data_IF_740893930086
#
_entry.id   IF_740893930086
#
_cell.length_a   1.000
_cell.length_b   1.000
_cell.length_c   1.000
_cell.angle_alpha   90.00
_cell.angle_beta   90.00
_cell.angle_gamma   90.00
#
_symmetry.space_group_name_H-M   'P 1'
#
loop_
_entity.id
_entity.type
_entity.pdbx_description
1 polymer ?
#
# COMPACT_ATOMS: atom_id res chain seq x y z
N UNK A 1 -12.11 -13.95 18.92
CA UNK A 1 -12.65 -13.85 17.48
C UNK A 1 -13.94 -13.60 17.93
N UNK A 2 -14.35 -12.12 17.64
CA UNK A 2 -15.64 -11.76 18.11
C UNK A 2 -16.15 -11.04 16.85
N UNK A 3 -17.63 -10.76 16.23
CA UNK A 3 -18.20 -10.52 15.32
C UNK A 3 -19.44 -10.07 15.61
N UNK A 4 -20.65 -9.28 14.72
CA UNK A 4 -21.86 -9.12 14.73
C UNK A 4 -21.67 -10.55 13.34
N UNK A 5 -21.17 -11.28 12.59
CA UNK A 5 -21.73 -12.01 12.03
C UNK A 5 -20.22 -12.41 11.77
N UNK A 6 -20.10 -14.48 12.10
CA UNK A 6 -19.06 -14.91 11.92
C UNK A 6 -19.77 -16.50 11.16
N UNK A 7 -18.86 -16.56 10.56
CA UNK A 7 -18.13 -17.72 9.39
C UNK A 7 -17.24 -18.52 10.26
N UNK A 8 -17.24 -19.66 10.11
CA UNK A 8 -16.27 -20.79 10.85
C UNK A 8 -16.71 -22.26 10.43
N UNK A 9 -16.06 -22.98 10.08
CA UNK A 9 -15.85 -24.66 10.00
C UNK A 9 -16.79 -25.36 8.88
N UNK A 10 -16.10 -24.53 7.51
CA UNK A 10 -15.99 -25.03 6.18
C UNK A 10 -17.43 -24.38 6.11
N UNK A 11 -17.87 -23.91 6.32
CA UNK A 11 -19.49 -23.27 5.92
C UNK A 11 -18.83 -22.19 4.57
N UNK A 12 -20.47 -21.79 3.90
CA UNK A 12 -20.46 -20.89 3.03
C UNK A 12 -21.71 -20.16 3.67
N UNK A 13 -21.30 -18.86 4.13
CA UNK A 13 -22.49 -17.60 4.47
C UNK A 13 -22.51 -16.93 3.41
N UNK A 14 -24.15 -16.68 2.87
CA UNK A 14 -24.71 -15.40 1.65
C UNK A 14 -25.51 -14.71 2.70
N UNK A 15 -25.01 -13.20 2.77
CA UNK A 15 -25.64 -12.22 3.27
C UNK A 15 -25.88 -11.45 2.16
N UNK A 16 -27.30 -11.20 1.70
CA UNK A 16 -27.89 -9.96 0.48
C UNK A 16 -28.55 -9.11 1.42
N UNK A 17 -28.24 -7.75 1.09
CA UNK A 17 -29.43 -6.13 1.75
C UNK A 17 -29.87 -6.17 3.48
N UNK A 18 -28.25 -6.86 3.86
CA UNK A 18 -28.47 -6.27 5.07
C UNK A 18 -27.92 -4.88 6.04
N UNK A 19 -27.93 -4.81 6.95
CA UNK A 19 -27.81 -3.95 7.70
C UNK A 19 -26.98 -4.52 9.20
N UNK A 20 -25.46 -4.09 8.83
CA UNK A 20 -25.05 -4.69 10.25
C UNK A 20 -24.17 -3.95 10.89
N UNK A 21 -24.39 -4.05 12.39
CA UNK A 21 -24.11 -2.87 13.53
C UNK A 21 -22.89 -3.18 14.49
N UNK A 22 -21.80 -3.12 14.54
CA UNK A 22 -21.15 -3.39 15.70
C UNK A 22 -20.45 -2.20 16.42
N UNK A 23 -20.63 -2.10 17.76
CA UNK A 23 -20.26 -1.04 18.93
C UNK A 23 -19.02 -1.45 20.10
N UNK A 24 -19.31 -2.98 19.82
CA UNK A 24 -17.85 -3.58 20.79
C UNK A 24 -16.93 -3.66 20.63
N UNK A 25 -15.75 -3.13 21.16
CA UNK A 25 -14.59 -3.45 20.75
C UNK A 25 -14.31 -4.64 20.91
N UNK A 26 -13.11 -5.27 19.69
CA UNK A 26 -12.84 -6.37 18.78
C UNK A 26 -13.76 -6.69 18.24
N UNK A 27 -15.16 -6.56 17.98
CA UNK A 27 -16.26 -7.18 17.54
C UNK A 27 -16.40 -6.46 16.13
N UNK A 28 -15.88 -7.46 15.05
CA UNK A 28 -16.00 -6.90 13.85
C UNK A 28 -17.29 -7.15 12.92
N UNK A 29 -17.54 -6.49 11.96
CA UNK A 29 -19.24 -6.52 11.43
C UNK A 29 -19.53 -7.79 10.79
N UNK A 30 -18.11 -8.29 9.70
CA UNK A 30 -19.04 -9.53 9.37
C UNK A 30 -17.30 -10.33 9.22
N UNK A 31 -16.82 -11.78 9.76
CA UNK A 31 -15.72 -12.65 9.76
C UNK A 31 -15.47 -13.47 9.06
N UNK A 32 -15.61 -14.03 7.74
CA UNK A 32 -15.03 -15.24 7.50
C UNK A 32 -13.74 -15.90 8.21
N UNK A 33 -13.99 -16.72 8.63
CA UNK A 33 -12.46 -17.39 9.33
C UNK A 33 -12.18 -18.68 9.13
N UNK A 34 -11.07 -19.19 8.30
CA UNK A 34 -10.70 -20.26 7.75
C UNK A 34 -9.97 -21.59 8.39
N UNK A 35 -10.11 -21.12 9.89
CA UNK A 35 -9.56 -22.23 10.79
C UNK A 35 -8.09 -23.21 10.28
N UNK A 36 -7.22 -22.65 9.90
CA UNK A 36 -5.82 -22.85 9.59
C UNK A 36 -4.72 -22.87 11.49
N UNK A 37 -5.44 -22.27 11.97
CA UNK A 37 -4.41 -21.75 13.28
C UNK A 37 -3.60 -20.75 13.16
N UNK A 38 -3.55 -19.62 12.44
CA UNK A 38 -3.30 -18.55 12.18
C UNK A 38 -1.60 -18.73 11.80
N UNK A 39 -1.64 -19.97 10.82
CA UNK A 39 -0.33 -20.70 10.20
C UNK A 39 -0.35 -19.75 8.68
N UNK A 40 0.74 -18.68 8.78
CA UNK A 40 0.35 -18.09 7.07
C UNK A 40 0.50 -19.05 6.14
N UNK A 41 0.41 -19.01 4.55
CA UNK A 41 0.80 -20.28 3.72
C UNK A 41 -0.23 -21.34 3.92
N UNK A 42 -0.74 -21.36 5.19
CA UNK A 42 -1.35 -22.71 4.93
C UNK A 42 -2.76 -22.59 4.70
N UNK A 43 -3.43 -23.81 3.95
CA UNK A 43 -4.78 -23.64 3.58
C UNK A 43 -6.18 -23.91 4.68
N UNK A 44 -6.94 -23.12 4.82
CA UNK A 44 -8.18 -22.78 5.42
C UNK A 44 -9.25 -24.04 5.15
N UNK A 45 -10.10 -24.28 6.04
CA UNK A 45 -11.37 -25.27 5.99
C UNK A 45 -11.98 -24.85 4.94
N UNK A 46 -12.11 -24.20 4.07
CA UNK A 46 -12.81 -23.37 2.94
C UNK A 46 -14.22 -22.67 3.45
N UNK A 47 -13.75 -22.12 4.73
CA UNK A 47 -15.03 -21.01 4.99
C UNK A 47 -15.12 -20.04 3.86
N UNK A 48 -16.48 -20.18 3.92
CA UNK A 48 -16.18 -18.64 2.82
C UNK A 48 -17.49 -17.94 2.53
N UNK A 49 -17.46 -16.63 3.32
CA UNK A 49 -18.32 -15.20 3.25
C UNK A 49 -19.02 -14.75 1.36
N UNK A 50 -20.04 -15.07 1.38
CA UNK A 50 -20.34 -14.20 -0.20
C UNK A 50 -21.07 -13.20 0.76
N UNK A 51 -20.85 -12.00 0.50
CA UNK A 51 -21.60 -10.41 0.49
C UNK A 51 -22.20 -9.99 -0.22
N UNK A 52 -23.33 -9.36 -0.37
CA UNK A 52 -24.02 -8.09 -1.33
C UNK A 52 -24.54 -7.24 -0.84
N UNK A 53 -24.40 -5.99 -1.41
CA UNK A 53 -25.98 -4.78 -0.77
C UNK A 53 -25.95 -4.70 0.32
N UNK A 54 -25.16 -4.58 1.23
CA UNK A 54 -24.50 -4.62 2.71
C UNK A 54 -24.23 -3.71 3.24
N UNK A 55 -25.23 -2.58 4.45
CA UNK A 55 -24.17 -1.89 4.73
C UNK A 55 -23.77 -2.27 6.15
N UNK A 56 -22.77 -1.42 6.81
CA UNK A 56 -21.92 -2.27 7.67
C UNK A 56 -21.72 -1.29 8.44
N UNK A 57 -21.82 -0.76 9.66
CA UNK A 57 -21.15 -0.12 10.51
C UNK A 57 -20.37 -0.45 11.65
N UNK A 58 -19.14 0.08 11.68
CA UNK A 58 -18.36 -0.12 13.18
C UNK A 58 -17.65 1.04 14.22
N UNK A 59 -18.24 1.01 15.44
CA UNK A 59 -17.46 1.99 16.11
C UNK A 59 -16.58 1.43 17.13
N UNK A 60 -16.65 0.11 17.79
CA UNK A 60 -15.73 -0.13 18.82
C UNK A 60 -13.87 0.04 18.54
N UNK A 61 -12.94 -0.08 19.15
CA UNK A 61 -11.46 0.01 19.14
C UNK A 61 -11.44 -1.69 18.65
N UNK A 62 -10.37 -2.26 17.24
CA UNK A 62 -10.39 -3.11 16.61
C UNK A 62 -11.45 -3.78 15.84
N UNK A 63 -12.31 -3.41 16.13
CA UNK A 63 -13.71 -3.62 15.11
C UNK A 63 -13.64 -3.14 13.51
N UNK A 64 -13.13 -4.04 12.83
CA UNK A 64 -12.99 -3.93 11.60
C UNK A 64 -14.45 -4.16 10.66
N UNK A 65 -14.79 -3.77 9.33
CA UNK A 65 -15.70 -3.95 8.24
C UNK A 65 -16.10 -5.50 8.17
N UNK A 66 -15.72 -5.99 6.90
CA UNK A 66 -15.03 -7.08 6.73
C UNK A 66 -14.09 -7.22 7.22
N UNK A 67 -13.93 -8.50 8.09
CA UNK A 67 -12.51 -9.08 8.25
C UNK A 67 -12.39 -10.89 7.88
N UNK A 68 -11.65 -11.25 7.04
CA UNK A 68 -11.06 -12.67 6.85
C UNK A 68 -9.79 -12.72 6.92
N UNK A 69 -9.42 -14.23 7.89
CA UNK A 69 -8.17 -14.58 8.73
C UNK A 69 -8.39 -16.19 8.82
N UNK A 70 -7.22 -17.07 8.64
CA UNK A 70 -7.13 -17.93 9.15
C UNK A 70 -7.40 -19.30 7.43
N UNK A 71 -7.21 -18.28 6.31
CA UNK A 71 -7.25 -19.39 5.41
C UNK A 71 -8.48 -19.17 4.97
N UNK A 72 -9.67 -17.73 5.88
CA UNK A 72 -11.23 -17.79 5.09
C UNK A 72 -11.21 -17.10 3.66
N UNK A 73 -11.62 -17.10 3.40
CA UNK A 73 -12.58 -16.85 1.81
C UNK A 73 -13.57 -15.39 2.75
N UNK A 74 -13.53 -13.86 1.43
CA UNK A 74 -14.49 -13.57 1.77
C UNK A 74 -14.97 -12.68 -0.12
N UNK A 75 -16.29 -12.99 -0.68
CA UNK A 75 -16.36 -12.16 -1.55
C UNK A 75 -17.43 -11.30 -1.39
N UNK A 76 -16.74 -10.26 -1.73
CA UNK A 76 -18.08 -8.88 -1.58
C UNK A 76 -18.48 -8.54 -2.71
N UNK A 77 -19.37 -7.95 -2.62
CA UNK A 77 -20.07 -6.98 -4.31
C UNK A 77 -20.67 -5.62 -3.21
N UNK A 78 -20.33 -4.21 -3.84
CA UNK A 78 -21.31 -3.12 -3.60
C UNK A 78 -21.64 -2.69 -2.19
N UNK A 79 -20.98 -2.66 -1.22
CA UNK A 79 -20.84 -2.48 0.31
C UNK A 79 -20.57 -1.38 0.28
N UNK A 80 -21.29 -0.82 1.47
CA UNK A 80 -21.15 0.20 1.97
C UNK A 80 -20.95 0.11 3.85
N UNK A 81 -19.46 0.59 3.57
CA UNK A 81 -18.74 0.10 5.05
C UNK A 81 -18.13 1.33 6.08
N UNK A 82 -18.40 1.74 6.60
CA UNK A 82 -17.80 2.41 7.78
C UNK A 82 -17.60 2.36 9.16
N UNK A 83 -16.27 2.16 8.87
CA UNK A 83 -15.39 2.39 10.67
C UNK A 83 -14.92 3.53 11.31
N UNK A 84 -15.18 3.46 12.33
CA UNK A 84 -14.61 4.38 13.68
C UNK A 84 -13.75 4.20 14.45
N UNK A 85 -13.74 3.21 15.37
CA UNK A 85 -12.85 2.81 16.13
C UNK A 85 -10.96 2.63 15.44
N UNK A 86 -10.53 2.80 16.71
CA UNK A 86 -9.12 2.81 16.38
C UNK A 86 -8.65 1.19 15.82
N UNK A 87 -8.15 1.30 15.08
CA UNK A 87 -7.16 -0.46 14.63
C UNK A 87 -8.50 -0.76 13.85
N UNK A 88 -9.51 0.06 13.26
CA UNK A 88 -10.89 -0.67 12.53
C UNK A 88 -10.57 -0.90 11.02
N UNK A 89 -9.74 -1.34 10.37
CA UNK A 89 -9.84 -1.42 8.72
C UNK A 89 -11.18 -1.87 8.18
N UNK A 90 -11.73 -1.10 7.00
CA UNK A 90 -12.69 -1.51 6.56
C UNK A 90 -12.77 -2.44 5.59
N UNK A 91 -11.84 -3.25 5.03
CA UNK A 91 -11.40 -4.25 4.68
C UNK A 91 -10.07 -4.87 5.63
N UNK A 92 -10.28 -5.85 6.62
CA UNK A 92 -9.63 -6.65 7.25
C UNK A 92 -8.55 -7.97 7.24
N UNK A 93 -7.47 -8.13 7.51
CA UNK A 93 -6.96 -9.34 7.23
C UNK A 93 -6.77 -9.17 8.33
N UNK A 94 -6.06 -10.68 9.04
CA UNK A 94 -5.18 -10.54 9.92
C UNK A 94 -4.55 -12.07 10.26
N UNK A 95 -3.73 -12.78 11.53
CA UNK A 95 -3.08 -14.06 10.96
C UNK A 95 -3.71 -14.75 10.65
N UNK A 96 -2.74 -15.76 9.57
CA UNK A 96 -3.19 -16.97 8.73
C UNK A 96 -3.68 -16.40 7.30
N UNK A 97 -3.68 -15.18 6.97
CA UNK A 97 -4.14 -14.78 5.50
C UNK A 97 -5.58 -15.49 5.24
N UNK A 98 -5.58 -15.51 3.89
CA UNK A 98 -6.86 -15.54 3.68
C UNK A 98 -7.00 -15.13 1.85
N UNK A 99 -8.45 -15.04 1.43
CA UNK A 99 -8.58 -14.14 -0.04
C UNK A 99 -9.63 -13.79 0.44
N UNK A 100 -9.49 -12.01 -0.37
CA UNK A 100 -10.51 -10.74 -0.36
C UNK A 100 -10.76 -10.91 -1.54
N UNK A 101 -12.08 -10.95 -2.16
CA UNK A 101 -12.57 -10.09 -3.07
C UNK A 101 -13.37 -9.16 -3.38
N UNK A 102 -13.29 -7.87 -3.43
CA UNK A 102 -14.50 -7.21 -3.63
C UNK A 102 -14.32 -6.20 -4.72
N UNK A 103 -15.81 -6.10 -5.38
CA UNK A 103 -15.92 -5.21 -6.15
C UNK A 103 -17.53 -4.60 -6.05
N UNK A 104 -17.08 -2.89 -6.47
CA UNK A 104 -17.97 -2.06 -5.87
C UNK A 104 -17.96 -1.18 -4.51
N UNK A 105 -19.01 -0.61 -4.58
CA UNK A 105 -19.01 -0.43 -2.92
C UNK A 105 -17.99 1.09 -2.92
N UNK A 106 -18.49 1.51 -1.38
CA UNK A 106 -17.60 2.42 -0.63
C UNK A 106 -17.77 1.78 -0.02
N UNK A 107 -16.21 2.19 1.08
CA UNK A 107 -15.13 1.48 2.33
C UNK A 107 -14.73 2.89 3.39
N UNK A 108 -14.79 3.35 4.43
CA UNK A 108 -14.81 4.68 4.70
C UNK A 108 -14.17 4.20 6.43
N UNK A 109 -13.15 4.96 6.51
CA UNK A 109 -12.57 4.67 8.24
C UNK A 109 -12.12 6.34 8.23
N UNK A 110 -11.78 6.18 9.90
CA UNK A 110 -11.91 7.59 10.59
C UNK A 110 -11.66 7.27 12.01
N UNK A 111 -10.81 6.33 12.33
CA UNK A 111 -9.76 6.30 13.52
C UNK A 111 -8.48 6.07 13.39
N UNK A 112 -8.01 6.16 14.13
CA UNK A 112 -6.13 6.37 13.87
C UNK A 112 -6.12 5.03 13.98
N UNK A 113 -4.63 4.63 12.87
CA UNK A 113 -4.70 3.11 12.99
C UNK A 113 -5.56 2.55 12.01
N UNK A 114 -6.36 3.02 11.40
CA UNK A 114 -7.45 2.25 10.73
C UNK A 114 -7.54 2.40 9.24
N UNK A 115 -6.12 2.21 8.44
CA UNK A 115 -6.27 2.22 7.06
C UNK A 115 -7.66 1.51 6.69
N UNK A 116 -8.13 1.74 5.25
CA UNK A 116 -9.23 1.65 4.29
C UNK A 116 -8.82 -0.27 4.39
N UNK A 117 -7.82 -0.36 3.99
CA UNK A 117 -7.26 -2.00 4.09
C UNK A 117 -6.06 -2.00 4.76
N UNK A 118 -6.00 -3.10 5.54
CA UNK A 118 -5.33 -3.79 5.71
C UNK A 118 -4.82 -5.49 5.85
N UNK A 119 -3.69 -5.61 4.82
CA UNK A 119 -3.56 -6.54 4.50
C UNK A 119 -2.35 -7.68 5.22
N UNK A 120 -2.55 -8.75 5.38
CA UNK A 120 -1.62 -10.16 6.04
C UNK A 120 -2.07 -11.40 4.97
N UNK A 121 -2.76 -10.77 4.29
CA UNK A 121 -3.32 -11.93 3.12
C UNK A 121 -3.56 -11.43 1.13
N UNK A 122 -4.31 -12.45 0.61
CA UNK A 122 -4.30 -12.00 -0.84
C UNK A 122 -5.72 -11.05 -0.80
N UNK A 123 -5.60 -9.57 -1.32
CA UNK A 123 -6.83 -8.67 -1.27
C UNK A 123 -6.36 -7.95 -2.62
N UNK A 124 -8.06 -8.28 -3.48
CA UNK A 124 -8.08 -7.70 -4.72
C UNK A 124 -9.46 -7.12 -4.63
N UNK A 125 -9.52 -5.65 -4.96
CA UNK A 125 -10.54 -4.95 -4.74
C UNK A 125 -10.71 -4.12 -6.21
N UNK A 126 -12.23 -4.26 -6.95
CA UNK A 126 -12.43 -3.48 -7.86
C UNK A 126 -13.53 -2.28 -7.75
N UNK A 127 -13.66 -1.25 -8.75
CA UNK A 127 -14.40 -0.14 -9.10
C UNK A 127 -14.84 0.06 -7.68
N UNK A 128 -14.50 0.40 -6.48
CA UNK A 128 -14.84 0.77 -5.28
C UNK A 128 -13.93 2.04 -5.26
N UNK A 129 -14.69 2.81 -4.03
CA UNK A 129 -14.71 3.97 -3.41
C UNK A 129 -13.94 3.57 -1.76
N UNK A 130 -12.42 4.14 -1.81
CA UNK A 130 -11.74 4.02 -0.66
C UNK A 130 -11.19 5.05 0.02
N UNK A 131 -11.56 5.09 1.05
CA UNK A 131 -11.47 6.66 1.41
C UNK A 131 -11.28 6.11 3.45
N UNK A 132 -9.75 7.15 3.89
CA UNK A 132 -8.73 6.82 5.26
C UNK A 132 -8.97 8.39 5.52
N UNK A 133 -9.19 8.85 6.55
CA UNK A 133 -9.30 10.30 6.60
C UNK A 133 -8.24 10.26 7.82
N UNK A 134 -8.21 9.62 8.66
CA UNK A 134 -7.24 9.97 9.67
C UNK A 134 -5.73 8.87 9.72
N UNK A 135 -6.12 7.87 9.00
CA UNK A 135 -4.47 6.81 8.49
C UNK A 135 -4.18 6.42 7.28
N UNK A 136 -3.38 5.59 6.62
CA UNK A 136 -2.97 5.50 5.82
C UNK A 136 -4.57 5.07 5.33
N UNK A 137 -4.17 4.93 3.53
CA UNK A 137 -5.49 4.21 2.90
C UNK A 137 -5.04 2.57 2.67
N UNK A 138 -4.05 2.53 2.90
CA UNK A 138 -3.32 0.78 2.48
C UNK A 138 -2.26 0.68 3.24
N UNK A 139 -2.02 -0.58 4.59
CA UNK A 139 -1.16 -0.91 4.58
C UNK A 139 -0.91 -2.58 4.46
N UNK A 140 0.27 -2.79 4.04
CA UNK A 140 0.66 -4.44 3.45
C UNK A 140 1.37 -4.68 4.50
N UNK A 141 1.46 -5.84 5.01
CA UNK A 141 2.24 -6.72 5.81
C UNK A 141 2.98 -7.78 5.55
N UNK A 142 4.62 -7.76 5.64
CA UNK A 142 5.44 -9.19 5.53
C UNK A 142 5.20 -9.51 3.79
N UNK A 143 5.02 -10.76 3.66
CA UNK A 143 4.58 -11.23 1.86
C UNK A 143 3.21 -11.32 1.31
N UNK A 144 2.44 -10.18 1.93
CA UNK A 144 1.14 -10.36 0.94
C UNK A 144 1.15 -9.43 0.08
N UNK A 145 -0.57 -9.71 -0.49
CA UNK A 145 -0.49 -8.30 -1.77
C UNK A 145 -1.81 -7.70 -1.54
N UNK A 146 -1.61 -6.84 -2.13
CA UNK A 146 -3.05 -6.29 -2.53
C UNK A 146 -3.37 -5.96 -4.00
N UNK A 147 -4.06 -5.63 -4.64
CA UNK A 147 -4.62 -5.56 -6.14
C UNK A 147 -5.94 -4.59 -5.84
N UNK A 148 -5.52 -3.10 -6.87
CA UNK A 148 -6.65 -2.17 -7.12
C UNK A 148 -6.80 -1.95 -8.57
N UNK A 149 -8.42 -2.16 -8.74
CA UNK A 149 -8.58 -1.91 -10.29
C UNK A 149 -9.69 -1.28 -10.32
N UNK A 150 -9.19 -0.04 -11.08
CA UNK A 150 -10.38 0.70 -11.48
C UNK A 150 -11.11 1.69 -9.56
N UNK A 151 -9.94 1.49 -8.99
CA UNK A 151 -10.82 2.17 -7.18
C UNK A 151 -10.25 3.94 -7.56
N UNK A 152 -11.20 4.32 -6.31
CA UNK A 152 -10.64 5.79 -6.42
C UNK A 152 -10.46 5.77 -4.39
N UNK A 153 -9.17 5.50 -4.05
CA UNK A 153 -8.85 6.10 -3.06
C UNK A 153 -8.47 7.58 -2.90
N UNK A 154 -8.59 7.93 -1.75
CA UNK A 154 -8.11 8.70 -0.96
C UNK A 154 -7.32 8.52 0.75
N UNK A 155 -6.33 8.92 0.46
CA UNK A 155 -5.45 8.96 1.93
C UNK A 155 -5.56 9.67 3.02
N UNK A 156 -5.79 10.29 4.20
CA UNK A 156 -5.72 11.25 4.74
C UNK A 156 -4.17 11.63 5.59
N UNK A 157 -4.18 9.83 5.95
CA UNK A 157 -3.09 10.02 7.02
C UNK A 157 -2.50 11.46 8.27
N UNK A 158 -3.20 12.12 9.00
CA UNK A 158 -2.91 12.93 9.50
C UNK A 158 -2.47 13.10 10.53
N UNK A 159 -2.08 11.62 10.78
CA UNK A 159 -1.44 11.21 12.46
C UNK A 159 -0.90 10.33 12.31
N UNK A 160 0.78 10.22 12.93
CA UNK A 160 1.33 8.40 12.82
C UNK A 160 0.52 7.72 13.61
N UNK A 161 0.52 6.22 13.73
CA UNK A 161 -0.08 5.18 14.61
C UNK A 161 1.25 4.44 14.73
N UNK A 162 1.33 3.84 16.17
CA UNK A 162 2.40 2.89 16.73
C UNK A 162 3.56 3.24 16.63
N UNK A 163 4.43 2.30 15.62
CA UNK A 163 5.61 2.90 15.57
C UNK A 163 6.10 3.66 14.64
N UNK A 164 5.34 3.62 13.48
CA UNK A 164 5.10 4.75 12.56
C UNK A 164 5.89 6.07 12.84
N UNK A 165 7.30 6.24 12.21
CA UNK A 165 7.50 8.08 12.30
C UNK A 165 7.32 8.99 10.86
N UNK A 166 6.64 8.12 9.94
CA UNK A 166 6.27 8.84 8.54
C UNK A 166 4.61 9.13 8.78
N UNK A 167 4.48 9.73 7.68
CA UNK A 167 2.69 10.13 7.13
C UNK A 167 3.15 9.61 5.94
N UNK A 168 1.84 8.17 5.67
CA UNK A 168 2.37 8.34 4.20
C UNK A 168 0.79 7.54 3.77
N UNK A 169 0.81 7.87 2.52
CA UNK A 169 -0.87 6.91 1.75
C UNK A 169 -0.76 5.36 1.84
N UNK A 170 0.94 5.19 1.29
CA UNK A 170 0.56 3.27 1.17
C UNK A 170 1.70 3.00 1.79
N UNK A 171 1.17 2.12 3.05
CA UNK A 171 2.54 1.92 3.75
C UNK A 171 2.66 0.30 3.66
N UNK A 172 4.23 -0.13 3.29
CA UNK A 172 4.70 -1.78 2.71
C UNK A 172 5.44 -2.03 3.96
N UNK A 173 5.36 -2.49 4.82
CA UNK A 173 6.29 -3.20 5.66
C UNK A 173 6.16 -4.57 6.26
N UNK A 174 7.50 -4.82 6.83
CA UNK A 174 7.22 -6.29 7.94
C UNK A 174 7.56 -5.41 9.71
N UNK A 175 6.14 -5.92 10.08
CA UNK A 175 6.29 -5.82 11.75
C UNK A 175 6.88 -6.95 12.09
N UNK A 176 7.03 -6.62 13.92
CA UNK A 176 7.40 -7.65 14.33
C UNK A 176 7.04 -8.81 15.26
N UNK A 177 5.05 -8.75 15.20
CA UNK A 177 4.34 -9.17 15.51
C UNK A 177 4.28 -10.53 15.32
N UNK A 178 5.11 -11.14 14.47
CA UNK A 178 4.31 -12.81 13.48
C UNK A 178 3.12 -12.84 13.02
N UNK A 179 2.17 -11.67 12.55
CA UNK A 179 1.14 -11.90 12.02
C UNK A 179 1.66 -12.24 10.50
N UNK A 180 2.18 -11.55 9.86
CA UNK A 180 2.58 -11.78 8.88
C UNK A 180 4.04 -12.65 8.34
N UNK A 181 4.70 -13.29 7.77
CA UNK A 181 5.75 -13.99 7.11
C UNK A 181 6.64 -13.23 6.61
N UNK A 182 7.63 -12.92 6.96
CA UNK A 182 8.04 -11.92 5.87
C UNK A 182 8.74 -12.73 4.37
N UNK A 183 9.00 -11.71 3.48
CA UNK A 183 9.12 -12.30 2.43
C UNK A 183 8.62 -10.49 1.29
N UNK A 184 8.40 -10.85 -0.23
CA UNK A 184 7.77 -10.25 -0.93
C UNK A 184 6.76 -9.65 -0.80
N UNK A 185 6.20 -8.60 -0.18
CA UNK A 185 4.91 -7.48 -0.43
C UNK A 185 4.69 -7.09 -1.84
N UNK A 186 3.39 -7.09 -2.24
CA UNK A 186 3.32 -6.62 -3.24
C UNK A 186 2.06 -5.43 -3.62
N UNK A 187 2.22 -4.47 -4.03
CA UNK A 187 1.29 -3.52 -4.30
C UNK A 187 0.91 -3.09 -6.06
N UNK A 188 -0.14 -3.32 -6.42
CA UNK A 188 -0.66 -3.52 -7.84
C UNK A 188 -1.99 -2.30 -7.96
N UNK A 189 -1.58 -1.22 -8.62
CA UNK A 189 -2.89 -0.72 -9.21
C UNK A 189 -3.16 -0.05 -10.30
N UNK A 190 -4.12 -0.20 -11.06
CA UNK A 190 -4.57 -0.37 -12.61
C UNK A 190 -5.80 0.59 -12.48
N UNK A 191 -5.51 1.52 -13.61
CA UNK A 191 -6.95 2.60 -13.66
C UNK A 191 -6.82 3.34 -12.08
N UNK A 192 -8.27 4.15 -12.38
CA UNK A 192 -9.07 4.79 -11.14
C UNK A 192 -7.56 5.92 -10.41
N UNK A 193 -7.99 6.30 -9.47
CA UNK A 193 -7.12 7.26 -8.82
C UNK A 193 -6.76 7.50 -7.28
N UNK A 194 -5.39 7.30 -6.97
CA UNK A 194 -4.89 7.68 -5.85
C UNK A 194 -4.55 9.29 -5.36
N UNK A 195 -4.96 9.12 -4.40
CA UNK A 195 -5.25 10.70 -3.77
C UNK A 195 -4.36 10.63 -1.99
N UNK A 196 -2.99 10.88 -2.64
CA UNK A 196 -2.89 11.27 -1.19
C UNK A 196 -2.29 12.63 -0.68
N UNK A 197 -3.17 13.01 0.41
CA UNK A 197 -4.00 14.41 1.37
C UNK A 197 -2.53 14.50 1.97
N UNK A 198 -1.83 13.70 2.54
CA UNK A 198 -0.71 14.51 3.72
C UNK A 198 0.25 12.94 3.20
N UNK A 199 1.80 13.93 3.46
CA UNK A 199 2.87 12.99 3.72
C UNK A 199 3.36 12.19 2.50
N UNK A 200 3.95 11.00 2.08
CA UNK A 200 4.36 10.81 1.32
C UNK A 200 3.39 9.68 0.74
N UNK A 201 3.12 9.44 -0.86
CA UNK A 201 2.44 9.00 -1.43
C UNK A 201 2.61 7.16 -1.68
N UNK A 202 3.74 6.84 -1.50
CA UNK A 202 4.39 5.69 -0.92
C UNK A 202 5.39 5.14 -0.10
N UNK A 203 5.31 4.47 1.30
CA UNK A 203 6.12 3.78 2.23
C UNK A 203 6.84 2.91 2.27
N UNK A 204 7.74 2.35 2.03
CA UNK A 204 8.74 0.73 2.06
C UNK A 204 9.47 1.22 3.43
N UNK A 205 9.52 0.32 4.36
CA UNK A 205 10.42 0.19 4.91
C UNK A 205 10.55 -1.30 5.64
N UNK A 206 11.57 -1.90 6.05
CA UNK A 206 11.66 -3.30 6.91
C UNK A 206 11.05 -4.30 6.08
N UNK A 207 10.87 -3.96 4.86
CA UNK A 207 10.85 -5.34 3.51
C UNK A 207 11.30 -4.82 2.69
N UNK A 208 10.82 -6.19 1.29
CA UNK A 208 11.14 -6.36 0.13
C UNK A 208 9.80 -6.10 -0.19
N UNK A 209 9.49 -4.86 -1.63
CA UNK A 209 7.74 -4.50 -1.67
C UNK A 209 8.48 -4.45 -3.32
N UNK A 210 7.06 -4.99 -4.04
CA UNK A 210 7.11 -4.56 -5.92
C UNK A 210 5.73 -4.01 -5.51
N UNK A 211 6.02 -2.49 -6.24
CA UNK A 211 4.71 -1.71 -5.94
C UNK A 211 4.75 -1.46 -7.93
N UNK A 212 3.73 -2.14 -8.32
CA UNK A 212 3.09 -2.04 -9.88
C UNK A 212 1.85 -0.83 -10.10
N UNK A 213 2.39 -0.04 -11.39
CA UNK A 213 1.22 0.97 -11.26
C UNK A 213 0.82 1.25 -13.27
N UNK A 214 -0.52 1.34 -13.48
CA UNK A 214 -0.87 1.05 -14.80
C UNK A 214 -2.16 2.03 -14.69
N UNK A 215 -1.70 3.13 -15.59
CA UNK A 215 -2.95 4.42 -16.39
C UNK A 215 -3.51 4.86 -14.62
N UNK A 216 -2.89 5.22 -13.90
CA UNK A 216 -3.31 5.57 -12.16
C UNK A 216 -3.03 7.00 -12.31
N UNK A 217 -4.58 8.02 -11.94
CA UNK A 217 -4.28 9.28 -11.75
C UNK A 217 -3.76 9.16 -10.61
N UNK A 218 -2.38 10.12 -10.20
CA UNK A 218 -2.02 10.00 -9.14
C UNK A 218 -1.83 11.49 -8.73
N UNK A 219 -2.92 11.99 -7.03
CA UNK A 219 -2.60 13.02 -6.88
C UNK A 219 -2.03 13.29 -5.37
N UNK A 220 -0.01 13.93 -5.55
CA UNK A 220 0.36 13.81 -4.28
C UNK A 220 0.16 15.27 -4.01
N UNK A 221 -1.27 15.57 -2.85
CA UNK A 221 -1.12 17.24 -2.11
C UNK A 221 -0.83 16.96 -1.27
N UNK A 222 -0.55 15.79 -0.51
CA UNK A 222 0.30 15.95 1.18
C UNK A 222 2.07 16.62 1.25
N UNK A 223 2.72 15.96 -0.27
CA UNK A 223 3.98 16.29 -0.43
C UNK A 223 4.44 16.35 -1.99
N UNK A 224 5.53 16.80 -2.25
CA UNK A 224 6.76 16.24 -3.16
C UNK A 224 6.88 14.77 -3.62
N UNK A 225 6.78 14.23 -1.85
CA UNK A 225 7.59 12.63 -1.92
C UNK A 225 6.54 11.69 -2.45
N UNK A 226 7.26 11.01 -3.71
CA UNK A 226 5.99 9.86 -4.45
C UNK A 226 6.35 8.53 -3.58
N UNK A 227 7.89 8.23 -3.40
CA UNK A 227 7.81 7.25 -2.37
C UNK A 227 9.21 7.09 -1.54
N UNK A 228 9.20 6.36 -0.63
CA UNK A 228 10.42 6.51 0.52
C UNK A 228 10.81 5.39 0.49
N UNK A 229 12.23 5.01 0.59
CA UNK A 229 12.51 3.65 1.02
C UNK A 229 13.69 3.54 1.73
N UNK A 230 13.19 3.39 3.06
CA UNK A 230 14.39 3.79 4.35
C UNK A 230 13.88 2.79 5.79
N UNK A 231 14.62 3.32 6.60
CA UNK A 231 13.80 2.67 8.32
C UNK A 231 12.80 3.48 8.43
N UNK A 232 12.05 3.16 9.06
CA UNK A 232 11.42 3.69 10.30
C UNK A 232 11.53 2.87 11.53
N UNK A 233 10.08 2.65 12.42
CA UNK A 233 10.12 2.04 13.97
C UNK A 233 10.28 0.65 13.79
N UNK A 234 10.48 0.10 12.60
CA UNK A 234 10.71 -1.24 12.81
C UNK A 234 12.09 -2.09 12.15
N UNK A 235 12.53 -3.27 12.28
CA UNK A 235 14.27 -3.85 12.28
C UNK A 235 13.85 -5.66 11.69
N UNK A 236 14.67 -6.02 11.48
CA UNK A 236 14.74 -7.24 11.08
C UNK A 236 14.79 -7.93 9.65
N UNK A 237 14.62 -6.52 8.88
CA UNK A 237 14.82 -6.98 7.27
C UNK A 237 15.36 -5.78 6.46
N UNK A 238 15.95 -6.26 5.19
CA UNK A 238 16.16 -5.03 4.58
C UNK A 238 15.18 -3.90 3.86
N UNK A 239 15.41 -2.69 3.79
CA UNK A 239 14.43 -1.71 2.65
C UNK A 239 14.56 -1.69 1.30
N UNK A 240 14.04 -2.38 0.41
CA UNK A 240 13.70 -2.59 -0.51
C UNK A 240 12.71 -2.45 -1.67
N UNK A 241 12.55 -1.55 -2.19
CA UNK A 241 11.62 -1.67 -3.08
C UNK A 241 11.91 -1.65 -4.55
N UNK A 242 10.89 -2.16 -5.55
CA UNK A 242 10.75 -2.42 -6.83
C UNK A 242 9.81 -1.45 -7.49
N UNK A 243 9.80 -0.56 -8.03
CA UNK A 243 8.47 0.76 -8.71
C UNK A 243 8.30 0.39 -10.26
N UNK A 244 7.66 -0.49 -10.60
CA UNK A 244 6.87 -0.98 -11.99
C UNK A 244 5.98 0.38 -12.58
N UNK A 245 6.39 1.00 -13.89
CA UNK A 245 5.40 1.84 -14.19
C UNK A 245 5.48 1.47 -15.67
N UNK A 246 3.93 0.92 -15.95
CA UNK A 246 3.58 0.87 -17.24
C UNK A 246 2.23 1.86 -17.67
N UNK A 247 2.51 2.76 -18.89
CA UNK A 247 1.91 3.44 -19.29
C UNK A 247 1.03 4.28 -18.05
N UNK A 248 2.48 4.73 -17.23
CA UNK A 248 2.17 5.68 -16.77
C UNK A 248 2.86 6.46 -16.69
N UNK A 249 1.93 7.63 -15.63
CA UNK A 249 2.71 9.38 -15.63
C UNK A 249 3.21 9.13 -14.02
N UNK A 250 4.48 9.21 -13.65
CA UNK A 250 4.66 9.56 -11.93
C UNK A 250 5.13 11.04 -12.42
N UNK A 251 4.99 11.32 -10.81
CA UNK A 251 5.77 13.20 -10.42
C UNK A 251 6.27 13.36 -9.25
N UNK A 252 7.40 13.56 -8.95
CA UNK A 252 7.96 14.04 -7.46
C UNK A 252 8.89 13.36 -6.97
N UNK A 253 9.34 13.52 -5.80
CA UNK A 253 10.70 13.17 -5.57
C UNK A 253 10.85 11.84 -5.02
N UNK A 254 11.93 10.73 -5.33
CA UNK A 254 11.74 9.39 -4.71
C UNK A 254 13.10 9.25 -3.31
N UNK A 255 13.05 9.03 -2.27
CA UNK A 255 13.63 9.27 -1.18
C UNK A 255 14.40 7.75 -0.94
N UNK A 256 15.54 7.51 -1.15
CA UNK A 256 16.33 6.13 -0.80
C UNK A 256 17.14 6.45 0.18
N UNK A 257 17.21 5.93 0.96
CA UNK A 257 18.23 5.95 2.05
C UNK A 257 19.25 4.95 2.08
N UNK A 258 20.64 5.06 2.51
CA UNK A 258 21.59 5.16 2.51
C UNK A 258 21.86 3.43 2.45
N UNK A 259 21.02 2.54 3.54
CA UNK A 259 21.17 1.37 3.86
C UNK A 259 19.84 0.91 2.79
N UNK A 260 19.53 1.27 2.05
CA UNK A 260 18.35 1.04 1.25
C UNK A 260 18.84 0.95 0.08
N UNK A 261 17.13 -0.39 -0.91
CA UNK A 261 17.89 -0.39 -2.33
C UNK A 261 16.48 -0.24 -3.51
N UNK A 262 16.24 0.44 -4.25
CA UNK A 262 15.24 0.99 -5.39
C UNK A 262 15.62 0.46 -7.02
N UNK A 263 14.67 -0.44 -7.43
CA UNK A 263 14.84 -0.37 -8.98
C UNK A 263 13.33 0.40 -9.07
N UNK A 264 13.19 1.20 -10.26
CA UNK A 264 12.55 1.85 -11.11
C UNK A 264 12.39 1.22 -12.21
N UNK A 265 11.38 0.84 -13.31
CA UNK A 265 11.36 0.64 -14.39
C UNK A 265 9.88 1.21 -14.72
N UNK A 266 10.41 1.90 -16.27
CA UNK A 266 9.33 2.34 -17.19
C UNK A 266 9.48 2.08 -18.25
N UNK A 267 7.90 1.45 -18.53
CA UNK A 267 7.31 1.08 -19.52
C UNK A 267 6.64 1.17 -20.11
N UNK A 268 6.05 1.28 -21.65
CA UNK A 268 4.94 1.35 -22.27
C UNK A 268 4.58 2.76 -22.30
N UNK A 269 5.46 4.29 -22.92
CA UNK A 269 5.56 5.24 -22.92
C UNK A 269 5.23 5.68 -21.49
N UNK A 270 5.30 5.22 -20.64
CA UNK A 270 5.74 5.69 -19.22
C UNK A 270 6.33 7.09 -19.03
N UNK A 271 6.20 7.89 -18.17
CA UNK A 271 7.00 9.26 -17.50
C UNK A 271 7.19 9.64 -16.13
N UNK A 272 8.52 9.83 -16.11
CA UNK A 272 8.96 10.37 -14.48
C UNK A 272 9.06 11.48 -14.64
N UNK A 273 8.53 12.91 -13.71
CA UNK A 273 9.08 14.28 -13.90
C UNK A 273 9.59 14.00 -12.29
N UNK A 274 10.85 13.74 -11.88
CA UNK A 274 10.92 13.51 -10.81
C UNK A 274 12.85 13.73 -10.57
N UNK A 275 13.12 13.33 -9.45
CA UNK A 275 14.42 13.17 -8.69
C UNK A 275 14.74 12.08 -7.82
N UNK A 276 15.59 11.38 -7.50
CA UNK A 276 16.24 10.92 -6.38
C UNK A 276 16.91 11.80 -5.24
N UNK A 277 16.94 11.43 -3.44
CA UNK A 277 17.55 12.31 -2.82
C UNK A 277 17.75 10.89 -1.51
N UNK A 278 18.67 10.87 -0.74
CA UNK A 278 18.85 10.18 0.21
C UNK A 278 19.32 11.51 1.59
N UNK A 279 18.35 12.61 1.42
CA UNK A 279 18.18 13.53 2.49
C UNK A 279 16.92 13.18 3.61
N UNK A 280 16.70 11.92 4.04
CA UNK A 280 15.67 12.39 5.34
C UNK A 280 15.64 12.51 6.15
N UNK A 281 14.37 12.98 6.44
CA UNK A 281 14.24 13.57 7.61
C UNK A 281 12.05 12.73 8.03
N UNK A 282 12.51 12.25 9.13
CA UNK A 282 10.95 11.48 9.56
C UNK A 282 10.29 13.02 10.52
N UNK A 283 8.82 12.85 10.37
CA UNK A 283 7.70 13.44 11.17
C UNK A 283 8.07 13.80 12.34
N UNK A 284 9.36 13.67 13.40
CA UNK A 284 9.46 14.09 14.23
C UNK A 284 10.98 15.08 14.16
N UNK A 285 11.36 15.29 12.93
CA UNK A 285 12.45 15.68 13.04
C UNK A 285 13.95 15.13 12.87
N UNK A 286 13.68 13.95 13.04
CA UNK A 286 15.13 13.21 13.06
C UNK A 286 15.50 12.93 11.91
N UNK A 287 16.35 13.09 11.58
CA UNK A 287 17.47 12.31 10.57
C UNK A 287 17.44 11.03 10.41
N UNK A 288 16.81 10.49 9.42
CA UNK A 288 17.13 9.23 9.14
C UNK A 288 17.47 8.40 8.03
N UNK A 289 18.16 9.35 7.01
CA UNK A 289 19.61 9.39 5.82
C UNK A 289 20.24 10.54 5.37
N UNK A 290 21.21 10.84 4.86
CA UNK A 290 21.84 11.71 4.64
C UNK A 290 22.37 11.57 3.47
N UNK A 291 22.36 9.81 2.54
CA UNK A 291 23.01 9.64 1.32
C UNK A 291 22.25 8.72 0.77
N UNK A 292 22.06 8.98 -0.30
CA UNK A 292 21.20 8.16 -1.40
C UNK A 292 21.51 6.47 -1.42
N UNK A 293 20.65 5.64 -1.10
CA UNK A 293 20.93 4.32 -1.43
C UNK A 293 21.28 3.81 -2.68
N UNK A 294 21.11 2.31 -2.80
CA UNK A 294 21.23 1.81 -4.25
C UNK A 294 20.36 2.14 -4.89
N UNK A 295 20.20 3.01 -6.45
CA UNK A 295 19.33 3.04 -7.49
C UNK A 295 19.71 2.73 -8.45
N UNK A 296 18.70 1.62 -9.30
CA UNK A 296 19.03 1.25 -10.63
C UNK A 296 18.01 1.98 -11.71
N UNK A 297 17.64 2.57 -12.30
CA UNK A 297 16.57 2.75 -13.46
C UNK A 297 16.77 2.53 -14.64
N UNK A 298 15.76 1.94 -15.42
CA UNK A 298 15.42 1.34 -17.10
C UNK A 298 14.14 1.68 -16.97
N UNK A 299 14.56 2.63 -18.58
CA UNK A 299 13.46 3.08 -19.17
C UNK A 299 13.53 2.71 -20.86
N UNK A 300 12.26 1.83 -21.15
CA UNK A 300 12.24 1.25 -22.70
C UNK A 300 12.25 2.75 -23.94
N UNK A 301 12.58 2.27 -24.56
CA UNK A 301 12.62 3.09 -25.99
C UNK A 301 11.33 4.26 -25.84
N UNK A 302 10.41 4.46 -25.18
CA UNK A 302 9.17 4.94 -25.51
C UNK A 302 8.73 5.72 -24.52
N UNK A 303 10.03 5.58 -23.06
CA UNK A 303 9.30 6.23 -21.77
C UNK A 303 10.40 7.53 -21.64
N UNK A 304 9.90 8.32 -20.73
CA UNK A 304 10.42 9.23 -20.69
C UNK A 304 11.33 9.78 -19.22
N UNK A 305 12.07 10.46 -18.70
CA UNK A 305 12.60 10.92 -17.40
C UNK A 305 12.94 12.37 -17.31
N UNK A 306 12.30 13.10 -16.85
CA UNK A 306 12.49 14.67 -16.92
C UNK A 306 13.12 15.26 -15.55
N UNK A 307 14.63 15.46 -15.05
CA UNK A 307 14.47 15.95 -14.14
C UNK A 307 14.18 16.82 -13.26
N UNK A 308 13.92 17.10 -11.90
CA UNK A 308 13.75 18.15 -11.44
C UNK A 308 15.17 18.51 -10.37
N UNK A 309 15.97 18.10 -10.45
CA UNK A 309 17.18 18.06 -9.73
C UNK A 309 18.04 17.65 -9.84
N UNK A 310 19.77 17.60 -9.71
CA UNK A 310 20.52 16.92 -9.89
C UNK A 310 20.37 16.28 -9.14
N UNK A 311 20.92 14.74 -9.31
CA UNK A 311 20.62 13.47 -8.88
C UNK A 311 21.65 12.30 -9.55
N UNK A 312 21.62 11.64 -8.25
CA UNK A 312 22.88 10.57 -8.07
C UNK A 312 22.52 9.13 -8.16
N UNK A 313 22.52 8.13 -9.43
CA UNK A 313 21.75 6.85 -9.22
C UNK A 313 23.04 5.89 -9.39
N UNK A 314 23.03 4.34 -9.14
CA UNK A 314 23.76 3.53 -8.95
C UNK A 314 24.36 2.86 -10.14
N UNK A 315 22.88 2.84 -11.01
CA UNK A 315 22.72 1.97 -12.26
C UNK A 315 21.74 2.77 -13.00
N UNK A 316 22.03 2.69 -14.63
CA UNK A 316 20.91 3.48 -15.57
C UNK A 316 20.94 2.18 -17.02
N UNK A 317 19.82 2.05 -17.61
CA UNK A 317 19.76 1.32 -18.47
C UNK A 317 18.86 1.60 -19.06
N UNK A 318 19.00 2.25 -20.53
CA UNK A 318 18.01 2.86 -21.47
C UNK A 318 19.10 3.99 -22.26
N UNK A 319 17.87 5.13 -22.78
CA UNK A 319 18.34 5.51 -24.35
C UNK A 319 18.68 6.99 -23.02
N UNK A 320 19.88 7.75 -23.11
CA UNK A 320 20.39 9.00 -22.50
C UNK A 320 18.96 10.00 -23.30
N UNK A 321 18.89 9.88 -24.39
CA UNK A 321 18.31 10.88 -25.17
C UNK A 321 16.88 11.18 -24.87
N UNK A 322 16.40 9.83 -23.96
CA UNK A 322 14.89 9.47 -23.41
C UNK A 322 15.10 10.45 -21.84
N UNK A 323 16.24 10.97 -21.36
CA UNK A 323 16.39 12.12 -20.33
C UNK A 323 16.14 13.06 -20.30
N UNK A 324 15.23 13.71 -20.24
CA UNK A 324 15.58 15.52 -20.39
C UNK A 324 16.27 16.07 -19.05
N UNK A 325 16.93 16.45 -19.21
CA UNK A 325 18.14 17.35 -18.07
C UNK A 325 17.32 18.40 -17.59
N UNK A 326 16.20 19.40 -18.16
CA UNK A 326 15.73 20.67 -17.66
C UNK A 326 16.73 21.25 -16.69
N UNK A 327 17.80 21.45 -16.97
CA UNK A 327 19.14 22.14 -16.63
C UNK A 327 19.77 21.34 -15.60
N UNK A 328 19.05 20.31 -15.16
CA UNK A 328 19.98 19.06 -14.37
C UNK A 328 21.00 18.00 -15.05
N UNK A 329 21.60 17.65 -13.70
CA UNK A 329 22.39 17.11 -14.63
C UNK A 329 22.24 14.92 -13.65
N UNK A 330 21.94 14.08 -14.51
CA UNK A 330 22.08 12.83 -14.12
C UNK A 330 23.81 12.55 -13.90
N UNK A 331 23.80 11.82 -12.70
CA UNK A 331 25.04 10.88 -12.51
C UNK A 331 24.62 9.85 -11.81
N UNK A 332 25.26 8.60 -12.84
CA UNK A 332 25.06 7.39 -13.01
C UNK A 332 26.66 6.79 -12.39
N UNK A 333 26.88 6.15 -11.31
CA UNK A 333 27.97 5.55 -11.13
C UNK A 333 28.89 6.77 -11.03
N UNK A 334 28.84 8.09 -10.32
CA UNK A 334 29.53 9.09 -10.23
C UNK A 334 29.98 9.79 -11.21
N UNK A 335 29.57 9.34 -12.70
CA UNK A 335 29.92 10.38 -13.59
C UNK A 335 28.70 11.13 -14.33
N UNK A 336 28.72 12.24 -14.89
CA UNK A 336 27.23 12.97 -15.46
C UNK A 336 27.04 12.14 -16.75
N UNK A 337 25.88 11.50 -16.59
CA UNK A 337 25.44 11.19 -17.93
C UNK A 337 25.26 11.88 -19.36
N UNK A 338 25.81 11.76 -20.16
CA UNK A 338 26.34 12.62 -21.28
C UNK A 338 24.96 11.91 -22.73
N UNK A 339 24.54 12.97 -23.39
CA UNK A 339 23.52 12.39 -24.54
C UNK A 339 22.15 12.85 -24.02
N UNK A 340 22.01 13.51 -22.61
CA UNK A 340 20.36 13.75 -22.43
C UNK A 340 20.19 15.19 -23.14
N UNK A 341 18.66 15.14 -23.15
CA UNK A 341 18.04 16.36 -24.16
C UNK A 341 17.84 17.56 -23.55
#
# INVERSE_FOLDING_TARGET
MNAAVLAMGGSTTTITGATVKSSANGANGVFSYGGNGGRNGAEGDGTTVVISDTSITTTGDGSGGIMTTGGGITIAENLDVATSGRSSAAIRTDRGGGTVSVDGGTYTTSGLGSPVIYSTADVTVKNATLVSSLSEGVCIEGNNSITLENCNLTAGNTMCNGNATFLDSIMIYQSMSGDADSGTSAFTMAGGTLSSLSGHMFHVTNTHAVISLSGVTLNNEGSDVLLSVCDDGWHGASNVAELNADAQSLAGTILVGDNSTLSLSLSSGSSFEGSFSGEITNAKGTQVSSEVGTVSVSLDETSTWTLTADTYISEFSGSAGNVISNGYTLYVGGAALEGTR
#
